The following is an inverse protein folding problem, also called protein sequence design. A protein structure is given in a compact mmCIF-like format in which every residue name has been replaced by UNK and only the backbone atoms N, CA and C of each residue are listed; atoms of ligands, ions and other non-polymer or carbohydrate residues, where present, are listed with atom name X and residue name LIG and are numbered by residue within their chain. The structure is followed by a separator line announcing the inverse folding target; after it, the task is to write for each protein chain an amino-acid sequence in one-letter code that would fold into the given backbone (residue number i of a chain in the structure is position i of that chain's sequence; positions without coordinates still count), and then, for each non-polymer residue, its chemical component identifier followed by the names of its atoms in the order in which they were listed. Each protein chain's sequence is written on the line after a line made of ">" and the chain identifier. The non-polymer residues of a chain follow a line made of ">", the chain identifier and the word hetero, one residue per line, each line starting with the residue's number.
data_IF_142489846089
#
_entry.id   IF_142489846089
#
_cell.length_a   1.000
_cell.length_b   1.000
_cell.length_c   1.000
_cell.angle_alpha   90.00
_cell.angle_beta   90.00
_cell.angle_gamma   90.00
#
_symmetry.space_group_name_H-M   'P 1'
#
loop_
_entity.id
_entity.type
_entity.pdbx_description
1 polymer ?
#
# COMPACT_ATOMS: atom_id res chain seq x y z
N UNK A 1 15.31 7.65 21.60
CA UNK A 1 14.27 7.16 22.41
C UNK A 1 13.30 6.25 21.08
N UNK A 2 13.05 5.43 21.40
CA UNK A 2 11.39 4.62 20.64
C UNK A 2 10.24 5.64 20.73
N UNK A 3 9.15 5.53 19.90
CA UNK A 3 8.25 5.93 19.69
C UNK A 3 7.11 5.19 20.97
N UNK A 4 7.00 5.98 21.97
CA UNK A 4 5.82 5.57 22.68
C UNK A 4 4.34 5.65 22.33
N UNK A 5 3.74 6.06 21.16
CA UNK A 5 2.63 6.06 20.53
C UNK A 5 2.85 5.74 19.02
N UNK A 6 1.72 5.33 18.48
CA UNK A 6 1.41 4.68 17.03
C UNK A 6 0.86 5.70 16.39
N UNK A 7 1.42 5.97 15.10
CA UNK A 7 0.67 6.98 14.09
C UNK A 7 -0.28 6.58 13.67
N UNK A 8 -1.14 7.27 13.46
CA UNK A 8 -2.73 7.08 12.89
C UNK A 8 -2.29 6.53 11.21
N UNK A 9 -2.90 5.36 10.66
CA UNK A 9 -2.59 4.37 9.48
C UNK A 9 -1.21 4.35 9.13
N UNK A 10 -0.24 4.36 9.69
CA UNK A 10 1.01 4.20 9.06
C UNK A 10 1.51 2.84 10.71
N UNK A 11 2.29 1.67 10.02
CA UNK A 11 2.54 0.55 10.63
C UNK A 11 3.91 0.99 10.82
N UNK A 12 4.58 0.71 11.90
CA UNK A 12 6.17 0.02 11.95
C UNK A 12 6.53 -1.00 13.15
N UNK A 13 7.40 -1.51 13.21
CA UNK A 13 7.54 -2.50 13.70
C UNK A 13 8.07 -1.95 15.35
N UNK A 14 7.72 -3.08 16.10
CA UNK A 14 7.90 -2.49 17.35
C UNK A 14 9.68 -2.43 17.83
N UNK A 15 10.27 -2.43 19.20
CA UNK A 15 11.54 -2.46 19.52
C UNK A 15 12.05 -3.73 19.18
N UNK A 16 11.22 -5.12 19.25
CA UNK A 16 11.04 -6.29 19.47
C UNK A 16 11.19 -7.01 18.01
N UNK A 17 11.34 -6.07 16.57
CA UNK A 17 11.60 -6.27 15.33
C UNK A 17 9.77 -7.11 15.29
N UNK A 18 9.01 -7.08 15.91
CA UNK A 18 7.62 -7.81 15.53
C UNK A 18 6.70 -6.48 15.04
N UNK A 19 5.82 -6.37 14.62
CA UNK A 19 4.73 -5.83 13.61
C UNK A 19 3.54 -5.52 14.72
N UNK A 20 3.24 -6.57 15.65
CA UNK A 20 2.39 -7.18 16.13
C UNK A 20 2.85 -7.21 17.63
N UNK A 21 2.16 -7.05 18.99
CA UNK A 21 1.89 -7.44 20.23
C UNK A 21 0.98 -8.43 20.35
N UNK A 22 -0.24 -8.15 19.50
CA UNK A 22 -1.23 -9.22 19.52
C UNK A 22 -2.04 -9.68 18.49
N UNK A 23 -2.39 -10.33 18.01
CA UNK A 23 -3.35 -10.89 16.96
C UNK A 23 -4.53 -10.49 17.38
N UNK A 24 -5.55 -9.85 18.30
CA UNK A 24 -7.05 -9.94 18.39
C UNK A 24 -6.72 -8.29 19.52
N UNK A 25 -5.85 -7.85 20.05
CA UNK A 25 -6.24 -6.40 20.85
C UNK A 25 -4.55 -5.69 19.71
N UNK A 26 -4.91 -5.03 18.88
CA UNK A 26 -3.91 -4.30 18.39
C UNK A 26 -4.44 -3.22 17.87
N UNK A 27 -3.77 -1.90 18.00
CA UNK A 27 -4.18 -0.67 17.64
C UNK A 27 -4.30 -0.34 16.30
N UNK A 28 -4.14 -1.42 15.19
CA UNK A 28 -4.54 -1.45 14.15
C UNK A 28 -6.04 -1.79 13.89
N UNK A 29 -6.98 -2.33 14.85
CA UNK A 29 -8.35 -2.39 14.65
C UNK A 29 -8.97 -1.48 15.73
N UNK A 30 -8.69 -0.63 16.11
CA UNK A 30 -9.28 0.55 16.83
C UNK A 30 -9.97 1.62 15.66
N UNK A 31 -11.01 2.17 16.26
CA UNK A 31 -12.00 3.21 15.33
C UNK A 31 -10.91 4.68 15.61
N UNK A 32 -10.12 4.93 15.91
CA UNK A 32 -9.43 6.18 15.77
C UNK A 32 -8.39 6.26 15.29
N UNK A 33 -7.60 4.62 15.33
CA UNK A 33 -6.78 4.28 14.29
C UNK A 33 -7.15 4.17 12.21
N UNK A 34 -8.28 3.89 11.92
CA UNK A 34 -8.64 3.66 10.93
C UNK A 34 -10.38 3.44 10.85
N UNK A 35 -11.16 4.25 10.39
CA UNK A 35 -12.84 4.05 10.61
C UNK A 35 -13.07 3.38 8.90
N UNK A 36 -12.03 3.67 7.79
CA UNK A 36 -12.02 3.20 6.52
C UNK A 36 -11.13 1.64 6.06
N UNK A 37 -11.04 1.21 7.29
CA UNK A 37 -10.08 -0.29 6.93
C UNK A 37 -11.21 -1.32 5.73
N UNK A 38 -12.48 -1.02 6.55
CA UNK A 38 -13.05 -2.69 5.91
C UNK A 38 -13.22 -1.82 4.46
N UNK A 39 -13.87 -0.19 4.23
CA UNK A 39 -14.47 0.23 2.97
C UNK A 39 -12.82 0.18 1.81
N UNK A 40 -11.91 0.12 2.18
CA UNK A 40 -10.67 0.45 1.73
C UNK A 40 -10.29 -0.91 1.32
N UNK A 41 -10.23 -2.15 1.87
CA UNK A 41 -9.74 -3.39 1.70
C UNK A 41 -10.90 -3.46 0.52
N UNK A 42 -12.12 -3.60 0.63
CA UNK A 42 -13.06 -4.25 -0.22
C UNK A 42 -13.05 -3.62 -1.19
N UNK A 43 -12.71 -2.35 -1.31
CA UNK A 43 -12.79 -1.61 -2.97
C UNK A 43 -11.32 -2.18 -3.41
N UNK A 44 -10.19 -3.09 -2.79
CA UNK A 44 -9.27 -3.70 -3.30
C UNK A 44 -9.55 -5.05 -3.77
N UNK A 45 -10.25 -5.71 -2.90
CA UNK A 45 -10.68 -6.67 -3.58
C UNK A 45 -11.57 -6.75 -4.90
N UNK A 46 -12.52 -6.14 -4.65
CA UNK A 46 -13.46 -5.88 -6.08
C UNK A 46 -12.23 -5.72 -7.32
N UNK A 47 -11.19 -4.72 -6.95
CA UNK A 47 -10.23 -4.31 -7.93
C UNK A 47 -9.49 -5.49 -8.79
N UNK A 48 -9.47 -6.19 -7.57
CA UNK A 48 -8.49 -7.65 -7.77
C UNK A 48 -9.14 -8.72 -8.58
N UNK A 49 -10.98 -8.96 -8.23
CA UNK A 49 -11.32 -9.90 -8.94
C UNK A 49 -11.46 -9.08 -10.30
N UNK A 50 -11.63 -8.12 -10.34
CA UNK A 50 -12.00 -7.28 -12.49
C UNK A 50 -10.54 -7.22 -12.78
N UNK A 51 -9.18 -7.75 -11.93
CA UNK A 51 -7.71 -7.85 -12.50
C UNK A 51 -7.70 -9.72 -12.53
N UNK A 52 -8.18 -9.96 -11.84
CA UNK A 52 -8.59 -11.89 -12.47
C UNK A 52 -9.04 -12.17 -13.19
N UNK A 53 -10.04 -11.23 -13.84
CA UNK A 53 -11.06 -11.28 -15.18
C UNK A 53 -10.23 -11.16 -16.20
N UNK A 54 -9.16 -10.18 -16.33
CA UNK A 54 -8.96 -9.53 -17.22
C UNK A 54 -7.41 -10.95 -17.49
N UNK A 55 -6.64 -11.32 -16.98
CA UNK A 55 -5.98 -12.79 -16.35
C UNK A 55 -6.45 -13.91 -17.30
N UNK A 56 -7.97 -14.00 -17.11
CA UNK A 56 -8.74 -15.15 -18.11
C UNK A 56 -8.91 -14.88 -19.24
N UNK A 57 -8.27 -14.01 -20.09
CA UNK A 57 -8.02 -13.60 -21.73
C UNK A 57 -6.80 -13.36 -21.68
N UNK A 58 -6.31 -12.57 -21.39
CA UNK A 58 -4.89 -12.29 -20.84
C UNK A 58 -3.61 -12.23 -20.18
N UNK A 59 -2.92 -13.77 -20.60
CA UNK A 59 -2.16 -14.61 -20.01
C UNK A 59 -0.70 -13.30 -19.02
N UNK A 60 -1.14 -13.52 -17.59
CA UNK A 60 0.04 -12.88 -16.83
C UNK A 60 1.24 -13.98 -17.42
N UNK A 61 2.02 -13.19 -18.78
CA UNK A 61 3.30 -13.20 -19.01
C UNK A 61 3.75 -12.25 -19.77
N UNK A 62 5.54 -12.21 -19.74
CA UNK A 62 6.30 -11.04 -20.04
C UNK A 62 5.79 -10.23 -21.20
N UNK A 63 5.64 -11.33 -22.40
CA UNK A 63 5.05 -11.08 -23.98
C UNK A 63 3.89 -10.11 -23.76
N UNK A 64 3.24 -10.10 -22.73
CA UNK A 64 1.64 -9.42 -22.76
C UNK A 64 1.83 -8.40 -22.15
N UNK A 65 2.49 -7.82 -20.93
CA UNK A 65 2.78 -6.68 -20.24
C UNK A 65 2.63 -5.30 -21.06
N UNK A 66 2.58 -5.32 -22.50
CA UNK A 66 2.26 -3.97 -23.21
C UNK A 66 0.50 -4.20 -23.79
N UNK A 67 -0.27 -5.42 -23.77
CA UNK A 67 -1.50 -5.87 -23.81
C UNK A 67 -2.15 -4.80 -22.94
N UNK A 68 -2.78 -3.76 -23.90
CA UNK A 68 -3.55 -2.49 -23.19
C UNK A 68 -5.51 -2.94 -23.91
N UNK A 69 -6.23 -2.26 -23.29
CA UNK A 69 -7.67 -2.55 -24.18
C UNK A 69 -8.60 -1.56 -23.07
N UNK A 70 -10.12 -1.70 -23.77
CA UNK A 70 -10.76 -0.59 -22.70
C UNK A 70 -10.95 -0.77 -21.40
N UNK A 71 -11.13 -2.24 -21.16
CA UNK A 71 -11.09 -3.22 -19.66
C UNK A 71 -9.65 -2.89 -18.78
N UNK A 72 -8.60 -3.09 -19.37
CA UNK A 72 -7.46 -2.26 -18.43
C UNK A 72 -7.21 -1.35 -17.98
N UNK A 73 -7.55 0.00 -19.36
CA UNK A 73 -8.08 1.24 -19.17
C UNK A 73 -9.13 2.05 -17.48
N UNK A 74 -10.45 1.11 -17.63
CA UNK A 74 -11.56 1.11 -16.70
C UNK A 74 -10.61 1.02 -15.50
N UNK A 75 -10.08 -0.29 -15.21
CA UNK A 75 -9.71 -0.90 -13.95
C UNK A 75 -8.14 0.18 -13.93
N UNK A 76 -7.36 0.36 -14.74
CA UNK A 76 -6.31 1.21 -14.22
C UNK A 76 -6.50 2.36 -13.89
N UNK A 77 -7.62 2.91 -13.85
CA UNK A 77 -7.53 4.14 -13.58
C UNK A 77 -8.60 4.18 -12.08
N UNK A 78 -9.18 3.21 -11.97
CA UNK A 78 -10.26 3.11 -10.72
C UNK A 78 -8.87 2.54 -9.84
N UNK A 79 -8.15 1.59 -10.07
CA UNK A 79 -6.35 1.30 -9.59
C UNK A 79 -6.41 2.59 -9.03
N UNK A 80 -5.72 3.58 -9.66
CA UNK A 80 -4.65 5.09 -9.39
C UNK A 80 -5.55 5.56 -8.58
N UNK A 81 -6.80 5.65 -8.63
CA UNK A 81 -8.14 6.48 -7.88
C UNK A 81 -8.22 6.00 -6.33
N UNK A 82 -8.11 4.56 -6.13
CA UNK A 82 -7.83 4.38 -4.99
C UNK A 82 -7.26 4.52 -3.96
N UNK A 83 -5.66 4.22 -5.10
CA UNK A 83 -4.24 4.73 -4.41
C UNK A 83 -4.35 6.31 -4.41
N UNK A 84 -4.78 6.97 -4.50
CA UNK A 84 -4.57 8.53 -4.41
C UNK A 84 -5.93 8.80 -3.40
N UNK A 85 -7.02 7.95 -2.91
CA UNK A 85 -7.98 8.13 -1.76
C UNK A 85 -7.34 7.36 -0.75
N UNK A 86 -6.31 6.07 -0.84
CA UNK A 86 -5.50 6.07 0.13
C UNK A 86 -4.40 7.04 0.90
N UNK A 87 -3.80 7.51 -0.07
CA UNK A 87 -2.48 8.56 0.26
C UNK A 87 -3.41 9.49 0.88
N UNK A 88 -4.42 10.36 0.47
CA UNK A 88 -5.39 11.31 0.92
C UNK A 88 -5.73 11.03 2.45
N UNK A 89 -6.37 9.96 2.70
CA UNK A 89 -6.31 9.21 3.55
C UNK A 89 -5.57 9.51 4.84
N UNK A 90 -4.21 9.26 4.44
CA UNK A 90 -2.81 9.13 5.30
C UNK A 90 -2.68 10.39 5.88
N UNK A 91 -2.18 11.01 4.84
CA UNK A 91 -2.07 12.88 5.13
C UNK A 91 -2.73 13.43 5.91
N UNK A 92 -4.54 13.30 5.63
CA UNK A 92 -5.02 14.06 6.26
C UNK A 92 -5.25 13.68 7.35
N UNK A 93 -5.24 12.13 7.87
CA UNK A 93 -5.25 11.58 9.17
C UNK A 93 -4.21 12.14 10.34
N UNK A 94 -2.78 12.40 9.74
CA UNK A 94 -1.83 13.10 10.29
C UNK A 94 -1.59 14.90 9.84
N UNK A 95 -2.64 15.72 9.49
CA UNK A 95 -2.69 16.60 10.10
C UNK A 95 -1.85 17.45 8.68
N UNK A 96 -1.78 16.84 7.71
CA UNK A 96 -1.18 17.59 6.64
C UNK A 96 -1.45 18.74 6.57
N UNK A 97 -0.84 19.78 7.00
CA UNK A 97 -0.90 21.12 6.21
C UNK A 97 -1.52 21.64 4.80
N UNK A 98 -1.21 21.16 3.87
CA UNK A 98 -0.87 22.02 2.41
C UNK A 98 -2.12 21.74 2.13
N UNK A 99 -2.83 23.42 1.37
CA UNK A 99 -4.10 23.28 1.32
C UNK A 99 -4.16 22.94 -0.43
N UNK A 100 -5.44 23.27 -0.91
CA UNK A 100 -5.66 22.33 -2.27
C UNK A 100 -5.83 21.24 -2.63
N UNK A 101 -5.52 20.72 -4.11
CA UNK A 101 -5.49 19.38 -4.66
C UNK A 101 -3.73 18.94 -3.79
N UNK A 102 -3.75 17.85 -3.61
CA UNK A 102 -2.52 16.86 -3.39
C UNK A 102 -2.02 16.26 -4.63
N UNK A 103 -1.11 15.95 -5.27
CA UNK A 103 -0.33 15.54 -6.19
C UNK A 103 0.48 14.00 -5.87
N UNK A 104 1.01 13.46 -6.57
CA UNK A 104 1.84 12.71 -6.34
C UNK A 104 3.43 12.98 -5.71
N UNK A 105 3.92 13.99 -5.34
CA UNK A 105 4.67 14.76 -4.98
C UNK A 105 4.53 15.18 -3.33
N UNK A 106 3.33 15.60 -3.50
CA UNK A 106 2.91 15.14 -1.94
C UNK A 106 2.58 14.18 -0.70
N UNK A 107 2.55 13.13 -2.04
CA UNK A 107 2.04 11.61 -1.31
C UNK A 107 3.44 10.81 -1.35
N UNK A 108 4.38 11.22 -1.61
CA UNK A 108 6.04 10.88 -2.02
C UNK A 108 6.16 10.77 -0.83
N UNK A 109 5.74 12.13 0.06
CA UNK A 109 6.02 12.34 1.79
C UNK A 109 5.64 11.02 2.66
N UNK A 110 4.65 10.19 2.34
CA UNK A 110 4.44 8.88 3.01
C UNK A 110 5.51 8.71 2.88
N UNK A 111 6.60 8.26 2.10
CA UNK A 111 7.55 7.32 2.31
C UNK A 111 8.55 7.30 3.46
N UNK A 112 8.53 8.43 4.08
CA UNK A 112 9.41 9.32 5.34
C UNK A 112 8.65 8.34 6.46
N UNK A 113 7.50 7.89 6.16
CA UNK A 113 6.58 7.63 7.58
C UNK A 113 6.44 5.70 7.59
N UNK A 114 6.39 5.61 6.72
CA UNK A 114 6.60 3.89 6.61
C UNK A 114 7.50 3.04 5.31
N UNK A 115 8.25 3.89 4.64
CA UNK A 115 9.75 2.80 4.05
C UNK A 115 8.98 2.37 2.55
N UNK A 116 8.32 2.76 1.96
CA UNK A 116 7.37 2.06 0.73
C UNK A 116 8.15 1.65 -0.34
N UNK A 117 9.32 2.38 -0.45
CA UNK A 117 10.46 2.49 -1.36
C UNK A 117 11.15 0.65 -1.41
N UNK A 118 11.02 0.22 -0.05
CA UNK A 118 11.37 -0.86 1.06
C UNK A 118 10.42 -2.50 0.48
N UNK A 119 9.48 -2.22 0.38
CA UNK A 119 8.65 -2.89 0.12
C UNK A 119 8.66 -3.86 -1.29
N UNK A 120 9.08 -5.36 -1.21
CA UNK A 120 9.02 -6.05 -2.34
C UNK A 120 7.61 -6.67 -2.47
N UNK A 121 7.04 -6.51 -3.58
CA UNK A 121 5.71 -7.89 -4.08
C UNK A 121 6.00 -8.83 -4.78
N UNK A 122 5.37 -9.94 -4.92
CA UNK A 122 5.57 -11.22 -5.95
C UNK A 122 4.18 -11.35 -6.06
N UNK A 123 4.19 -11.57 -7.31
CA UNK A 123 3.73 -12.37 -8.21
C UNK A 123 3.10 -13.31 -8.83
N UNK A 124 3.21 -14.71 -7.99
CA UNK A 124 3.37 -16.14 -8.83
C UNK A 124 2.88 -16.26 -9.74
N UNK A 125 2.04 -16.13 -9.81
CA UNK A 125 1.22 -16.01 -11.43
C UNK A 125 1.86 -16.15 -12.73
N UNK A 126 2.16 -15.13 -12.39
CA UNK A 126 3.54 -14.71 -13.71
C UNK A 126 4.03 -15.73 -14.32
N UNK A 127 4.28 -15.25 -15.44
CA UNK A 127 5.38 -16.55 -16.33
C UNK A 127 6.43 -15.84 -17.29
N UNK A 128 7.05 -15.82 -17.67
CA UNK A 128 8.08 -17.16 -17.42
C UNK A 128 8.66 -17.09 -15.55
N UNK A 129 8.41 -16.37 -15.16
CA UNK A 129 9.28 -16.52 -14.03
C UNK A 129 8.03 -15.25 -13.10
N UNK A 130 7.90 -15.48 -11.72
CA UNK A 130 7.05 -14.94 -10.87
C UNK A 130 8.00 -13.55 -10.87
N UNK A 131 6.96 -12.53 -10.94
CA UNK A 131 6.87 -10.97 -11.28
C UNK A 131 7.67 -10.67 -9.60
N UNK A 132 8.51 -9.86 -10.03
CA UNK A 132 9.07 -9.14 -8.54
C UNK A 132 8.76 -7.63 -8.90
N UNK A 133 7.83 -6.88 -8.39
CA UNK A 133 7.40 -5.81 -8.14
C UNK A 133 7.45 -4.49 -6.93
N UNK A 134 8.41 -3.45 -7.40
CA UNK A 134 8.71 -2.56 -5.98
C UNK A 134 7.94 -1.11 -6.91
N UNK A 135 6.60 -1.21 -6.42
CA UNK A 135 6.15 -0.07 -7.25
C UNK A 135 6.19 1.29 -6.60
N UNK A 136 7.41 1.60 -5.48
CA UNK A 136 7.82 2.91 -5.27
C UNK A 136 9.06 2.94 -4.95
N UNK A 137 10.05 2.21 -5.94
CA UNK A 137 11.25 2.17 -5.67
C UNK A 137 11.83 3.37 -5.77
N UNK A 138 11.41 4.32 -7.13
CA UNK A 138 11.48 5.59 -7.27
C UNK A 138 11.63 6.68 -6.40
N UNK A 139 10.76 6.26 -5.30
CA UNK A 139 10.79 7.27 -3.74
C UNK A 139 12.06 6.92 -2.85
N UNK A 140 12.91 6.10 -3.49
CA UNK A 140 14.14 5.93 -3.01
C UNK A 140 14.88 6.83 -3.00
N UNK A 141 14.95 8.04 -4.22
CA UNK A 141 15.46 9.05 -4.25
C UNK A 141 15.14 10.39 -2.91
N UNK A 142 16.25 10.94 -3.16
CA UNK A 142 16.50 12.24 -1.95
C UNK A 142 15.24 13.77 -2.77
N UNK A 143 14.56 13.50 -3.54
CA UNK A 143 14.09 14.50 -4.03
C UNK A 143 12.50 14.15 -4.36
N UNK A 144 11.59 14.40 -3.87
CA UNK A 144 10.31 14.50 -4.52
C UNK A 144 9.61 13.58 -5.99
N UNK A 145 10.06 12.83 -6.53
CA UNK A 145 9.51 12.02 -7.99
C UNK A 145 8.16 11.20 -7.82
N UNK A 146 7.64 11.95 -9.13
CA UNK A 146 6.52 11.00 -10.01
C UNK A 146 7.29 9.29 -9.71
N UNK A 147 6.40 8.36 -9.90
CA UNK A 147 6.00 7.19 -10.48
C UNK A 147 5.64 7.02 -11.54
N UNK A 148 6.60 6.57 -12.53
CA UNK A 148 6.14 5.58 -13.57
C UNK A 148 4.85 5.78 -14.19
N UNK A 149 4.16 4.22 -13.24
CA UNK A 149 3.01 3.72 -13.59
C UNK A 149 2.22 4.96 -13.33
N UNK A 150 2.23 6.01 -12.14
CA UNK A 150 1.21 7.31 -12.06
C UNK A 150 1.02 8.27 -12.76
N UNK A 151 2.92 8.82 -13.57
CA UNK A 151 3.12 9.16 -14.71
C UNK A 151 1.64 8.55 -16.33
N UNK A 152 2.11 7.39 -16.65
CA UNK A 152 0.95 6.75 -17.05
C UNK A 152 -0.19 7.06 -17.06
N UNK A 153 -0.90 6.99 -15.92
CA UNK A 153 -1.98 7.26 -15.51
C UNK A 153 -2.77 8.45 -15.18
N UNK A 154 -1.68 9.57 -15.22
CA UNK A 154 -1.98 11.39 -15.36
C UNK A 154 -2.08 11.32 -16.73
N UNK A 155 -1.42 11.10 -17.86
CA UNK A 155 -1.24 10.74 -19.19
C UNK A 155 -2.70 10.39 -19.80
N UNK A 156 -2.75 8.73 -19.31
CA UNK A 156 -3.81 7.95 -19.84
C UNK A 156 -5.45 8.67 -19.64
N UNK A 157 -5.39 9.60 -18.46
CA UNK A 157 -6.54 10.32 -18.36
C UNK A 157 -6.72 12.02 -18.76
N UNK A 158 -5.23 12.44 -18.64
CA UNK A 158 -5.93 13.52 -19.43
C UNK A 158 -5.35 14.07 -21.16
N UNK A 159 -4.87 13.02 -21.87
CA UNK A 159 -5.02 12.56 -23.28
C UNK A 159 -4.67 11.04 -23.34
N UNK A 160 -6.26 10.39 -23.44
CA UNK A 160 -6.49 9.30 -23.72
C UNK A 160 -6.30 9.09 -25.20
N UNK A 161 -6.23 9.74 -26.38
CA UNK A 161 -6.51 9.38 -27.68
C UNK A 161 -4.96 8.93 -27.78
N UNK A 162 -4.32 9.68 -27.58
CA UNK A 162 -2.78 9.41 -27.22
C UNK A 162 -1.62 8.62 -26.89
N UNK A 163 -2.07 8.34 -25.21
CA UNK A 163 -1.53 7.66 -24.02
C UNK A 163 -2.49 6.54 -24.23
N UNK A 164 -3.61 5.66 -24.85
CA UNK A 164 -4.13 4.94 -24.54
C UNK A 164 -3.20 3.36 -24.53
N UNK A 165 -2.57 3.45 -25.19
CA UNK A 165 -1.59 2.20 -24.47
C UNK A 165 -0.50 2.22 -23.57
N UNK A 166 -0.45 3.25 -22.52
CA UNK A 166 0.08 3.57 -21.54
C UNK A 166 -0.98 2.60 -20.61
N UNK A 167 -1.96 2.18 -20.75
CA UNK A 167 -3.22 1.93 -20.20
C UNK A 167 -2.91 0.22 -20.58
N UNK A 168 -2.27 -0.29 -19.77
CA UNK A 168 -1.00 -1.84 -20.54
C UNK A 168 -1.01 -2.25 -19.32
N UNK A 169 -1.06 -3.68 -19.37
CA UNK A 169 -1.42 -4.88 -18.27
C UNK A 169 -0.28 -4.80 -17.07
N UNK A 170 0.97 -3.98 -17.70
CA UNK A 170 2.52 -3.37 -16.60
C UNK A 170 1.86 -2.83 -15.89
N UNK A 171 1.49 -1.44 -16.63
CA UNK A 171 1.32 -0.29 -15.77
C UNK A 171 0.03 -0.66 -14.61
N UNK A 172 -0.94 -1.32 -15.02
CA UNK A 172 -2.12 -2.09 -14.46
C UNK A 172 -1.30 -2.48 -12.99
N UNK A 173 -0.72 -3.40 -13.58
CA UNK A 173 -0.56 -4.29 -12.53
C UNK A 173 0.95 -4.16 -11.52
N UNK A 174 1.56 -3.09 -11.89
CA UNK A 174 2.16 -1.90 -10.63
C UNK A 174 1.65 -0.98 -10.22
N UNK A 175 0.52 -0.46 -10.48
CA UNK A 175 -0.03 -0.03 -9.91
C UNK A 175 -1.45 -0.34 -8.48
N UNK A 176 -1.75 -2.04 -8.93
CA UNK A 176 -2.43 -3.09 -8.40
C UNK A 176 -1.49 -2.73 -7.11
N UNK A 177 -0.29 -3.29 -7.50
CA UNK A 177 0.74 -3.89 -6.59
C UNK A 177 0.92 -2.46 -5.16
N UNK A 178 1.08 -1.05 -6.28
CA UNK A 178 1.27 0.47 -5.36
C UNK A 178 -0.06 0.18 -4.73
N UNK A 179 -1.15 0.18 -5.08
CA UNK A 179 -2.63 0.03 -3.84
C UNK A 179 -2.53 -1.08 -2.94
N UNK A 180 -2.17 -2.36 -3.10
CA UNK A 180 -2.01 -3.24 -2.24
C UNK A 180 -0.80 -2.99 -0.86
N UNK A 181 0.20 -2.34 -1.62
CA UNK A 181 1.18 -2.09 -0.54
C UNK A 181 0.97 -0.78 0.16
N UNK A 182 -0.16 0.24 -0.49
CA UNK A 182 0.08 1.76 0.80
C UNK A 182 -1.15 1.00 1.84
N UNK A 183 -2.08 -0.23 1.18
CA UNK A 183 -2.95 -0.43 2.27
C UNK A 183 -2.27 -1.38 3.24
N UNK A 184 -0.87 -2.66 3.02
CA UNK A 184 -0.67 -2.89 3.86
C UNK A 184 0.26 -2.10 4.64
N UNK A 185 0.88 -1.26 4.29
CA UNK A 185 1.27 -0.44 4.95
C UNK A 185 1.01 0.58 6.30
N UNK A 186 -0.57 0.27 5.84
CA UNK A 186 -1.71 1.31 6.64
C UNK A 186 -2.29 -0.22 7.98
N UNK A 187 -2.76 -0.95 7.55
CA UNK A 187 -3.23 -2.08 8.13
C UNK A 187 -2.09 -3.86 8.24
N UNK A 188 -1.25 -4.13 7.91
CA UNK A 188 -0.18 -5.15 7.89
C UNK A 188 -1.73 -6.59 7.60
N UNK A 189 -1.33 -7.37 8.04
CA UNK A 189 -2.27 -8.47 7.54
C UNK A 189 -3.08 -8.34 7.68
N UNK A 190 -3.82 -7.44 8.14
CA UNK A 190 -5.48 -7.14 8.32
C UNK A 190 -6.08 -6.23 7.11
N UNK A 191 -5.11 -6.04 6.23
CA UNK A 191 -5.21 -5.84 4.82
C UNK A 191 -6.12 -6.60 3.90
N UNK A 192 -5.60 -8.16 4.25
CA UNK A 192 -6.13 -9.59 3.97
C UNK A 192 -7.53 -9.58 3.69
N UNK A 193 -8.12 -9.37 4.72
CA UNK A 193 -9.89 -10.03 4.47
C UNK A 193 -10.42 -8.81 5.00
N UNK A 194 -11.37 -8.41 4.21
CA UNK A 194 -12.49 -7.23 4.75
C UNK A 194 -13.72 -7.54 5.72
N UNK A 195 -13.97 -8.72 5.63
CA UNK A 195 -14.79 -9.51 6.53
C UNK A 195 -14.60 -10.40 7.76
N UNK A 196 -12.97 -10.54 7.96
CA UNK A 196 -12.70 -11.27 9.37
C UNK A 196 -11.07 -10.59 9.89
N UNK A 197 -11.51 -10.36 11.30
CA UNK A 197 -10.05 -9.78 11.39
C UNK A 197 -8.49 -10.56 11.97
N UNK A 198 -8.71 -11.89 11.54
CA UNK A 198 -7.96 -12.86 12.00
C UNK A 198 -7.82 -13.96 10.60
N UNK A 199 -6.84 -13.40 10.41
CA UNK A 199 -5.97 -14.57 8.71
C UNK A 199 -5.06 -14.93 9.55
N UNK A 200 -5.08 -16.47 9.19
CA UNK A 200 -3.76 -16.82 9.06
C UNK A 200 -2.68 -16.71 7.87
N UNK A 201 -1.69 -16.13 8.24
CA UNK A 201 -0.81 -15.67 7.10
C UNK A 201 0.47 -16.70 7.53
N UNK A 202 1.22 -17.03 6.65
CA UNK A 202 2.65 -17.26 6.09
C UNK A 202 3.45 -16.78 6.34
N UNK A 203 5.02 -16.42 7.03
CA UNK A 203 5.85 -16.13 6.19
C UNK A 203 6.75 -17.07 5.91
N UNK A 204 7.67 -16.91 4.58
CA UNK A 204 8.42 -17.87 3.86
C UNK A 204 10.07 -17.66 4.37
N UNK A 205 10.56 -18.65 3.80
CA UNK A 205 12.00 -18.70 4.42
C UNK A 205 12.54 -17.39 3.56
N UNK A 206 12.35 -16.65 2.86
CA UNK A 206 12.76 -15.23 1.89
C UNK A 206 11.92 -14.06 3.08
N UNK A 207 11.37 -14.38 3.91
CA UNK A 207 10.59 -13.05 4.60
C UNK A 207 8.87 -12.50 4.03
N UNK A 208 9.04 -13.52 2.98
CA UNK A 208 7.45 -12.93 2.63
C UNK A 208 6.39 -13.21 2.66
N UNK A 209 5.47 -12.43 3.40
CA UNK A 209 4.37 -12.78 3.76
C UNK A 209 3.14 -13.11 2.75
N UNK A 210 2.00 -14.06 3.00
CA UNK A 210 1.49 -14.28 1.96
C UNK A 210 -0.14 -15.12 2.91
N UNK A 211 -0.96 -14.49 2.41
CA UNK A 211 -2.38 -15.65 2.47
C UNK A 211 -2.94 -16.95 1.47
N UNK A 212 -3.83 -17.52 1.37
CA UNK A 212 -3.98 -18.36 0.46
C UNK A 212 -5.38 -17.05 -0.28
N UNK A 213 -5.78 -16.30 0.05
CA UNK A 213 -6.66 -15.10 -0.32
C UNK A 213 -5.97 -14.15 -1.39
N UNK A 214 -4.53 -14.08 -1.03
CA UNK A 214 -3.99 -13.03 -1.90
C UNK A 214 -3.35 -13.22 -2.93
N UNK A 215 -3.48 -12.51 -4.04
CA UNK A 215 -2.64 -12.95 -5.03
C UNK A 215 -0.86 -12.33 -5.25
N UNK A 216 -0.56 -11.90 -4.31
CA UNK A 216 0.44 -11.35 -3.83
C UNK A 216 1.27 -11.65 -2.67
N UNK A 217 2.58 -12.03 -2.37
CA UNK A 217 3.78 -12.16 -1.70
C UNK A 217 4.17 -10.54 -1.33
N UNK A 218 4.48 -10.48 0.19
CA UNK A 218 5.03 -9.03 0.42
C UNK A 218 5.98 -9.26 1.43
N UNK A 219 7.00 -8.59 1.08
CA UNK A 219 8.01 -8.20 2.10
C UNK A 219 8.40 -7.19 2.37
N UNK A 220 8.24 -6.88 3.75
CA UNK A 220 8.44 -5.58 3.96
C UNK A 220 9.73 -5.33 4.56
N UNK A 221 9.59 -3.91 4.92
CA UNK A 221 11.33 -2.73 4.93
C UNK A 221 11.73 -3.66 5.88
N UNK A 222 13.41 -3.43 6.28
CA UNK A 222 14.13 -3.82 7.34
C UNK A 222 15.29 -2.85 7.58
N UNK A 223 15.64 -1.57 7.16
CA UNK A 223 15.93 -1.03 7.62
C UNK A 223 15.57 0.07 8.27
N UNK A 224 14.72 -0.02 9.78
CA UNK A 224 14.23 0.82 10.39
C UNK A 224 15.19 1.55 11.89
N UNK A 225 15.74 1.56 11.98
CA UNK A 225 16.24 2.81 12.88
C UNK A 225 15.61 2.46 14.31
N UNK A 226 16.22 2.69 15.35
CA UNK A 226 15.42 1.94 17.01
C UNK A 226 14.32 3.52 17.62
N UNK A 227 15.04 4.52 16.94
CA UNK A 227 14.41 5.73 17.00
C UNK A 227 12.90 6.12 16.39
N UNK A 228 12.92 4.91 15.56
CA UNK A 228 11.87 5.25 14.05
C UNK A 228 10.73 4.27 14.85
N UNK A 229 11.49 3.24 15.99
CA UNK A 229 10.32 1.76 15.97
C UNK A 229 9.26 2.19 17.54
N UNK A 230 8.03 1.48 17.45
CA UNK A 230 6.98 1.57 18.21
C UNK A 230 7.74 0.55 20.07
N UNK A 231 7.32 1.43 20.72
CA UNK A 231 7.69 1.16 22.03
C UNK A 231 6.51 1.46 23.11
N UNK A 232 4.84 0.85 23.17
CA UNK A 232 4.05 0.86 23.84
C UNK A 232 3.32 -0.58 24.15
N UNK A 233 2.82 0.01 25.28
CA UNK A 233 1.85 -1.23 25.40
C UNK A 233 0.02 -0.98 25.11
N UNK A 234 -0.09 -1.47 24.08
CA UNK A 234 -1.60 -1.34 23.53
C UNK A 234 -2.71 -1.55 24.34
N UNK A 235 -2.60 -2.43 25.61
CA UNK A 235 -3.04 -2.91 26.62
C UNK A 235 -3.57 -1.63 27.28
N UNK A 236 -2.64 -1.08 27.67
CA UNK A 236 -2.48 0.56 28.79
C UNK A 236 -2.53 1.42 27.67
N UNK A 237 -2.41 1.31 26.74
CA UNK A 237 -2.43 2.62 25.85
C UNK A 237 -3.98 2.76 25.39
N UNK A 238 -4.58 1.96 24.93
CA UNK A 238 -6.06 1.60 24.47
C UNK A 238 -7.28 2.64 25.10
N UNK A 239 -6.97 2.86 26.74
CA UNK A 239 -7.74 3.26 27.48
C UNK A 239 -7.74 4.34 27.46
N UNK A 240 -6.56 5.41 27.04
CA UNK A 240 -6.13 6.13 26.96
C UNK A 240 -7.28 7.29 26.48
N UNK A 241 -7.72 8.52 26.48
CA UNK A 241 -8.51 9.75 25.51
C UNK A 241 -7.29 9.84 24.37
N UNK A 242 -5.74 9.98 24.42
CA UNK A 242 -4.65 10.39 23.36
C UNK A 242 -3.86 9.27 23.60
N UNK A 243 -4.56 8.36 22.57
CA UNK A 243 -4.18 7.10 21.92
C UNK A 243 -2.81 7.22 20.67
N UNK A 244 -3.05 8.02 20.17
CA UNK A 244 -2.41 8.12 18.29
C UNK A 244 -2.00 9.46 18.70
N UNK A 245 -0.22 9.40 17.70
CA UNK A 245 0.28 10.86 17.64
C UNK A 245 -0.01 11.15 16.20
N UNK A 246 0.26 12.30 15.30
CA UNK A 246 0.38 12.82 14.02
C UNK A 246 1.57 12.37 13.82
N UNK A 247 2.03 11.86 12.46
CA UNK A 247 3.09 11.68 11.70
C UNK A 247 3.20 13.24 11.10
N UNK A 248 4.25 13.94 11.35
CA UNK A 248 4.44 15.72 11.02
C UNK A 248 5.15 15.25 8.80
N UNK A 249 3.99 15.04 8.88
CA UNK A 249 4.49 15.83 7.08
C UNK A 249 5.25 16.84 6.33
N UNK A 250 4.82 18.00 7.18
CA UNK A 250 5.19 19.10 6.66
C UNK A 250 6.95 19.78 6.47
N UNK A 251 7.63 18.96 7.66
CA UNK A 251 8.69 18.87 7.61
C UNK A 251 9.70 17.78 6.45
N UNK A 252 10.65 18.51 6.34
CA UNK A 252 11.80 17.50 5.77
C UNK A 252 11.98 15.88 6.48
#
# INVERSE_FOLDING_TARGET
>A
MSLNKPFKKIIRPFTNDNYLQANTNTYLLDNDYSNARITSIRAFEIIVKDYLNILDYVEPNDNNENTYSHRIYELFLRTCTEFESNCKSILSSNQFTKTGRWNILDYYKINRATKLSEYEIHLNIWSPNTKVLKPFIAWNSPTPISLDWYIAYNNVKHDRNNAFREANLKNLTLALSGLFTILFSQYYTFCFDSHQNNNSFITDNQGFINTSKSIFKIKLPDTWAETEKYDFDWHTLSTSADKFSSFNFDTP
#
